data_IF_125160954026
#
_entry.id   IF_125160954026
#
_cell.length_a   1.000
_cell.length_b   1.000
_cell.length_c   1.000
_cell.angle_alpha   90.00
_cell.angle_beta   90.00
_cell.angle_gamma   90.00
#
_symmetry.space_group_name_H-M   'P 1'
#
loop_
_entity.id
_entity.type
_entity.pdbx_description
1 polymer ?
#
# COMPACT_ATOMS: atom_id res chain seq x y z
N UNK A 1 -17.81 2.08 17.35
CA UNK A 1 -17.20 2.12 18.64
C UNK A 1 -16.00 1.13 18.73
N UNK A 2 -15.03 1.73 19.17
CA UNK A 2 -13.51 0.94 19.57
C UNK A 2 -14.24 -0.21 20.89
N UNK A 3 -14.12 -1.08 20.36
CA UNK A 3 -14.49 -2.21 21.26
C UNK A 3 -13.17 -2.91 21.93
N UNK A 4 -12.03 -2.72 21.57
CA UNK A 4 -10.83 -3.39 21.93
C UNK A 4 -9.36 -2.21 21.91
N UNK A 5 -8.62 -2.92 22.46
CA UNK A 5 -7.94 -1.70 22.94
C UNK A 5 -6.85 -2.02 21.62
N UNK A 6 -6.64 -2.99 20.70
CA UNK A 6 -5.81 -3.76 20.08
C UNK A 6 -6.15 -2.44 18.93
N UNK A 7 -7.91 -1.78 18.71
CA UNK A 7 -7.61 -1.12 17.77
C UNK A 7 -7.61 0.46 17.59
N UNK A 8 -7.45 1.08 18.63
CA UNK A 8 -6.59 2.08 19.35
C UNK A 8 -5.18 2.09 18.36
N UNK A 9 -4.38 1.34 19.36
CA UNK A 9 -3.31 0.92 18.89
C UNK A 9 -3.07 1.16 17.04
N UNK A 10 -3.66 0.36 16.35
CA UNK A 10 -3.61 0.41 14.95
C UNK A 10 -4.40 1.37 14.02
N UNK A 11 -5.26 2.24 14.69
CA UNK A 11 -5.14 3.79 14.18
C UNK A 11 -4.17 4.44 14.78
N UNK A 12 -3.94 4.02 15.74
CA UNK A 12 -2.38 5.29 15.98
C UNK A 12 -1.52 5.26 15.19
N UNK A 13 -0.86 3.85 14.61
CA UNK A 13 -0.45 3.36 14.20
C UNK A 13 -0.64 4.10 12.20
N UNK A 14 -2.26 3.58 11.69
CA UNK A 14 -2.61 4.19 10.59
C UNK A 14 -2.27 5.66 10.23
N UNK A 15 -2.64 6.45 11.52
CA UNK A 15 -2.61 8.48 11.47
C UNK A 15 -0.65 8.23 11.79
N UNK A 16 -0.17 7.50 12.34
CA UNK A 16 1.37 7.58 12.20
C UNK A 16 2.15 7.09 10.78
N UNK A 17 1.61 6.14 10.45
CA UNK A 17 1.88 6.14 8.83
C UNK A 17 1.54 6.58 7.53
N UNK A 18 0.00 7.75 8.05
CA UNK A 18 -0.26 8.63 6.95
C UNK A 18 0.82 9.44 6.98
N UNK A 19 1.19 10.40 8.47
CA UNK A 19 2.25 11.51 8.47
C UNK A 19 3.57 11.02 7.96
N UNK A 20 4.02 9.76 8.09
CA UNK A 20 5.23 9.26 7.39
C UNK A 20 4.59 9.37 6.31
N UNK A 21 3.73 9.09 5.15
CA UNK A 21 4.00 9.27 3.64
C UNK A 21 4.45 10.29 3.56
N UNK A 22 3.68 11.60 4.56
CA UNK A 22 3.58 12.86 4.03
C UNK A 22 5.11 13.78 3.76
N UNK A 23 5.68 12.88 5.02
CA UNK A 23 7.27 13.20 5.34
C UNK A 23 7.68 12.40 3.91
N UNK A 24 8.04 11.42 3.73
CA UNK A 24 8.52 10.25 2.75
C UNK A 24 8.48 11.24 1.40
N UNK A 25 7.13 11.64 1.16
CA UNK A 25 6.81 11.91 0.00
C UNK A 25 7.71 13.74 -0.18
N UNK A 26 7.56 14.25 0.62
CA UNK A 26 8.45 15.50 0.79
C UNK A 26 10.24 15.39 0.94
N UNK A 27 10.44 14.39 1.19
CA UNK A 27 11.69 14.39 1.62
C UNK A 27 11.99 13.80 -0.02
N UNK A 28 11.69 13.02 -0.86
CA UNK A 28 11.77 12.40 -2.33
C UNK A 28 11.99 13.92 -3.27
N UNK A 29 11.14 15.12 -2.69
CA UNK A 29 11.13 16.23 -3.60
C UNK A 29 9.90 16.38 -4.23
N UNK A 30 8.69 15.34 -4.38
CA UNK A 30 7.89 15.33 -4.65
C UNK A 30 6.91 16.61 -4.68
N UNK A 31 6.45 17.89 -5.88
CA UNK A 31 5.49 18.88 -5.89
C UNK A 31 4.37 18.52 -4.70
N UNK A 32 3.98 19.92 -4.59
CA UNK A 32 3.29 19.79 -3.48
C UNK A 32 1.76 19.08 -3.85
N UNK A 33 1.18 19.31 -5.05
CA UNK A 33 0.10 18.43 -5.48
C UNK A 33 0.21 16.77 -5.68
N UNK A 34 1.33 16.14 -6.20
CA UNK A 34 1.94 15.20 -6.09
C UNK A 34 1.59 14.35 -4.36
N UNK A 35 2.40 14.79 -3.41
CA UNK A 35 2.05 14.97 -2.12
C UNK A 35 1.16 14.60 -1.62
N UNK A 36 0.16 15.58 -1.89
CA UNK A 36 -1.10 15.62 -1.14
C UNK A 36 -1.94 15.02 -1.98
N UNK A 37 -1.55 14.32 -3.33
CA UNK A 37 -2.56 13.19 -3.98
C UNK A 37 -1.96 11.89 -3.29
N UNK A 38 -0.66 11.44 -3.07
CA UNK A 38 -0.25 10.48 -1.94
C UNK A 38 -0.29 9.75 -0.92
N UNK A 39 -0.74 10.97 -0.44
CA UNK A 39 -1.36 11.29 1.18
C UNK A 39 -2.50 10.84 1.26
N UNK A 40 -3.15 11.66 0.50
CA UNK A 40 -5.23 11.30 0.77
C UNK A 40 -5.51 10.12 -0.30
N UNK A 41 -4.62 9.40 -1.10
CA UNK A 41 -4.58 8.07 -1.56
C UNK A 41 -4.36 6.62 -0.44
N UNK A 42 -3.50 7.52 0.59
CA UNK A 42 -2.76 6.87 1.65
C UNK A 42 -3.51 6.28 3.03
N UNK A 43 -4.54 7.61 2.85
CA UNK A 43 -5.62 7.71 3.83
C UNK A 43 -6.67 6.85 3.83
N UNK A 44 -6.80 6.96 2.09
CA UNK A 44 -7.98 5.84 1.63
C UNK A 44 -7.96 4.54 1.87
N UNK A 45 -6.33 4.04 1.09
CA UNK A 45 -6.03 2.98 1.31
C UNK A 45 -5.95 2.75 3.20
N UNK A 46 -5.35 3.03 3.79
CA UNK A 46 -5.04 3.02 5.47
C UNK A 46 -6.84 2.92 6.19
N UNK A 47 -7.65 3.51 5.50
CA UNK A 47 -9.05 3.78 6.25
C UNK A 47 -9.39 2.38 5.66
N UNK A 48 -9.64 1.75 4.42
CA UNK A 48 -10.09 0.61 3.93
C UNK A 48 -9.02 -0.59 4.29
N UNK A 49 -8.28 -0.65 4.60
CA UNK A 49 -7.24 -1.63 5.65
C UNK A 49 -7.69 -1.67 6.81
N UNK A 50 -8.52 -0.47 7.44
CA UNK A 50 -8.85 -0.47 8.89
C UNK A 50 -10.13 -1.35 8.62
N UNK A 51 -11.04 -1.11 7.67
CA UNK A 51 -12.07 -1.82 7.69
C UNK A 51 -12.07 -3.44 7.29
N UNK A 52 -10.89 -3.84 6.64
CA UNK A 52 -11.11 -5.27 6.35
C UNK A 52 -10.05 -5.71 7.38
N UNK A 53 -9.45 -5.23 8.13
CA UNK A 53 -8.49 -5.67 9.39
C UNK A 53 -9.95 -5.98 10.74
N UNK A 54 -11.03 -4.70 10.53
CA UNK A 54 -12.10 -5.21 11.71
C UNK A 54 -12.97 -6.42 11.28
N UNK A 55 -12.56 -6.31 10.45
CA UNK A 55 -13.47 -7.91 9.62
C UNK A 55 -12.80 -9.02 9.36
N UNK A 56 -12.11 -9.02 10.12
CA UNK A 56 -10.69 -10.23 10.23
C UNK A 56 -10.50 -10.91 8.73
N UNK A 57 -10.91 -10.35 7.50
CA UNK A 57 -10.38 -10.37 6.26
C UNK A 57 -8.81 -10.26 5.74
N UNK A 58 -8.58 -9.00 6.76
CA UNK A 58 -7.14 -8.80 6.69
C UNK A 58 -6.09 -10.11 6.51
N UNK A 59 -6.05 -11.01 7.12
CA UNK A 59 -5.11 -11.98 7.27
C UNK A 59 -4.91 -12.54 5.50
N UNK A 60 -6.59 -12.95 5.21
CA UNK A 60 -6.37 -13.18 3.82
C UNK A 60 -6.32 -12.56 2.34
N UNK A 61 -6.77 -11.20 2.86
CA UNK A 61 -6.49 -9.82 2.01
C UNK A 61 -5.46 -9.34 2.14
N UNK A 62 -3.98 -10.09 2.98
CA UNK A 62 -2.80 -8.33 3.28
C UNK A 62 -2.53 -8.47 2.03
N UNK A 63 -1.75 -9.40 0.71
CA UNK A 63 -0.93 -9.81 -0.44
C UNK A 63 -1.71 -8.27 -1.32
N UNK A 64 -3.05 -7.83 -1.78
CA UNK A 64 -3.57 -7.18 -2.08
C UNK A 64 -3.50 -5.34 -1.46
N UNK A 65 -3.36 -5.47 -0.27
CA UNK A 65 -3.54 -4.55 0.56
C UNK A 65 -2.01 -4.13 0.26
N UNK A 66 -0.74 -5.11 0.14
CA UNK A 66 0.57 -4.38 -0.25
C UNK A 66 0.55 -4.11 -2.04
N UNK A 67 -0.31 -4.35 -2.78
CA UNK A 67 -0.36 -4.00 -4.14
C UNK A 67 -1.15 -2.62 -4.68
N UNK A 68 -2.24 -2.47 -3.32
CA UNK A 68 -2.99 -1.21 -3.70
C UNK A 68 -1.75 -0.10 -3.18
N UNK A 69 -1.29 -0.62 -1.92
CA UNK A 69 -0.34 0.27 -1.27
C UNK A 69 0.67 1.27 -2.53
N UNK A 70 1.23 -0.09 -3.24
CA UNK A 70 2.30 0.34 -4.43
C UNK A 70 1.59 0.93 -5.09
N UNK A 71 0.16 1.23 -5.31
CA UNK A 71 -0.81 1.40 -6.44
C UNK A 71 -1.10 3.54 -6.31
N UNK A 72 -0.75 3.66 -4.63
CA UNK A 72 -0.89 4.81 -3.93
C UNK A 72 0.14 5.72 -4.39
N UNK A 73 1.67 5.12 -4.65
CA UNK A 73 2.73 5.69 -5.23
C UNK A 73 2.85 5.98 -6.19
N UNK A 74 2.04 5.26 -7.07
CA UNK A 74 2.00 5.89 -8.84
C UNK A 74 1.87 7.31 -8.88
N UNK A 75 1.33 8.38 -8.68
CA UNK A 75 1.71 9.79 -8.73
C UNK A 75 2.94 10.05 -8.66
N UNK A 76 3.60 9.79 -7.52
CA UNK A 76 5.39 10.20 -7.84
C UNK A 76 6.07 9.62 -9.36
N UNK A 77 5.48 8.75 -9.75
CA UNK A 77 6.18 8.18 -11.34
C UNK A 77 5.37 8.93 -11.71
N UNK A 78 4.38 9.24 -11.83
CA UNK A 78 4.00 10.36 -12.95
C UNK A 78 4.27 12.01 -13.31
N UNK A 79 5.42 12.36 -12.09
CA UNK A 79 5.52 13.79 -12.12
C UNK A 79 6.84 14.11 -12.49
N UNK A 80 7.17 12.75 -13.39
CA UNK A 80 8.62 13.28 -13.82
C UNK A 80 8.61 12.81 -15.30
N UNK A 81 7.14 12.68 -15.74
CA UNK A 81 6.48 12.73 -16.93
C UNK A 81 6.27 14.00 -17.96
N UNK A 82 6.94 14.21 -18.65
CA UNK A 82 6.76 15.71 -19.35
C UNK A 82 5.24 15.24 -20.10
N UNK A 83 4.77 16.62 -20.49
CA UNK A 83 3.48 16.37 -21.36
C UNK A 83 3.72 15.98 -22.98
N UNK A 84 2.83 15.04 -23.16
CA UNK A 84 3.28 14.45 -24.65
C UNK A 84 3.76 13.57 -24.59
N UNK A 85 4.85 12.91 -23.56
CA UNK A 85 5.70 11.72 -23.71
C UNK A 85 4.84 10.64 -22.43
N UNK A 86 4.61 9.26 -23.65
CA UNK A 86 4.25 8.20 -22.50
C UNK A 86 5.24 7.39 -22.52
N UNK A 87 6.28 7.63 -21.45
CA UNK A 87 7.47 6.85 -21.37
C UNK A 87 6.96 5.50 -20.84
N UNK A 88 7.63 4.60 -21.00
CA UNK A 88 7.45 3.13 -20.78
C UNK A 88 6.69 2.64 -19.31
N UNK A 89 7.98 3.70 -18.29
CA UNK A 89 7.85 3.48 -16.99
C UNK A 89 6.05 4.38 -16.37
N UNK A 90 5.27 5.25 -17.27
CA UNK A 90 4.01 5.74 -17.03
C UNK A 90 3.53 4.92 -17.57
N UNK A 91 3.39 4.01 -18.42
CA UNK A 91 2.17 3.33 -19.06
C UNK A 91 1.41 2.81 -17.90
N UNK A 92 -0.10 2.41 -18.50
CA UNK A 92 -0.85 1.48 -16.98
C UNK A 92 0.12 -0.31 -17.32
N UNK A 93 0.69 -0.44 -17.75
CA UNK A 93 1.14 -1.90 -17.72
C UNK A 93 1.91 -2.06 -17.31
N UNK A 94 3.28 -1.09 -17.04
CA UNK A 94 4.41 -1.43 -15.82
C UNK A 94 3.80 -0.87 -14.62
N UNK A 95 2.64 -0.24 -14.34
CA UNK A 95 2.00 0.58 -13.44
C UNK A 95 1.52 -1.12 -12.44
N UNK A 96 0.58 -1.68 -13.07
CA UNK A 96 0.18 -2.55 -13.18
C UNK A 96 1.23 -3.66 -12.23
N UNK A 97 2.45 -4.17 -13.11
CA UNK A 97 3.36 -5.12 -13.39
C UNK A 97 4.07 -4.51 -11.65
N UNK A 98 4.40 -3.37 -11.57
CA UNK A 98 5.15 -3.09 -10.29
C UNK A 98 4.30 -3.37 -9.04
N UNK A 99 3.35 -3.24 -9.08
CA UNK A 99 1.40 -3.63 -8.07
C UNK A 99 1.85 -5.18 -8.30
N UNK A 100 1.65 -5.57 -9.12
CA UNK A 100 1.79 -7.13 -9.18
C UNK A 100 2.96 -7.80 -7.94
N UNK A 101 3.96 -7.39 -8.10
CA UNK A 101 5.14 -7.32 -7.40
C UNK A 101 5.07 -7.66 -6.22
N UNK A 102 4.68 -6.81 -5.36
CA UNK A 102 4.00 -7.09 -3.98
C UNK A 102 3.41 -7.88 -3.60
N UNK A 103 2.35 -8.10 -4.71
CA UNK A 103 0.91 -9.69 -4.34
C UNK A 103 1.65 -10.83 -4.48
N UNK A 104 2.24 -10.85 -5.89
CA UNK A 104 2.72 -12.53 -5.98
C UNK A 104 3.69 -12.45 -4.84
N UNK A 105 4.83 -11.74 -4.42
CA UNK A 105 5.54 -12.40 -3.39
C UNK A 105 4.77 -12.10 -1.69
N UNK A 106 4.20 -11.77 -1.60
CA UNK A 106 2.94 -11.88 0.11
C UNK A 106 2.04 -13.38 -0.48
N UNK A 107 1.67 -13.76 -1.53
CA UNK A 107 1.11 -15.08 -2.00
C UNK A 107 1.82 -16.39 -1.72
N UNK A 108 3.71 -16.06 -2.34
CA UNK A 108 4.78 -17.17 -2.52
C UNK A 108 4.94 -16.89 -1.12
N UNK A 109 5.07 -15.97 -0.24
CA UNK A 109 5.34 -16.53 1.34
C UNK A 109 4.26 -16.69 2.05
N UNK A 110 3.37 -16.39 2.11
CA UNK A 110 1.94 -17.38 2.92
C UNK A 110 1.65 -18.57 2.06
N UNK A 111 1.98 -19.59 1.16
CA UNK A 111 2.68 -20.59 0.58
C UNK A 111 3.28 -21.07 1.17
N UNK A 112 4.46 -20.34 1.55
CA UNK A 112 5.63 -21.10 1.88
C UNK A 112 5.15 -21.46 3.47
N UNK A 113 5.00 -20.21 4.02
CA UNK A 113 4.79 -20.60 5.79
C UNK A 113 3.72 -21.68 5.54
N UNK A 114 2.55 -21.92 4.42
CA UNK A 114 1.61 -22.71 4.79
C UNK A 114 2.22 -24.42 4.43
N UNK A 115 3.31 -24.19 3.15
CA UNK A 115 3.92 -26.00 3.42
C UNK A 115 5.07 -25.98 4.80
N UNK A 116 5.61 -25.08 5.33
CA UNK A 116 6.00 -25.44 6.71
C UNK A 116 5.32 -25.44 7.67
N UNK A 117 4.28 -25.43 7.91
CA UNK A 117 2.88 -25.38 8.83
C UNK A 117 2.78 -27.27 8.38
N UNK A 118 2.69 -27.58 7.58
CA UNK A 118 2.30 -29.27 6.89
C UNK A 118 3.18 -30.03 7.41
N UNK A 119 4.34 -29.30 7.57
CA UNK A 119 5.86 -30.48 7.28
C UNK A 119 6.35 -30.41 8.72
N UNK A 120 5.54 -29.93 10.18
CA UNK A 120 5.87 -29.93 11.13
C UNK A 120 5.07 -31.04 11.79
N UNK A 121 5.27 -32.19 12.55
CA UNK A 121 4.56 -33.16 13.06
C UNK A 121 3.69 -32.34 14.18
#
# INVERSE_FOLDING_TARGET
MFKRPEEIIVLILAVLWIAGTYFLAALFGADAYTVLKITALTLLWSAASFLLWQKNLSRHIWPLLLGCLTACWWPYLNQSVAPGSLPWYASWTFKTILALIPVTAGYLFKWKQYRQRKTKP
#
